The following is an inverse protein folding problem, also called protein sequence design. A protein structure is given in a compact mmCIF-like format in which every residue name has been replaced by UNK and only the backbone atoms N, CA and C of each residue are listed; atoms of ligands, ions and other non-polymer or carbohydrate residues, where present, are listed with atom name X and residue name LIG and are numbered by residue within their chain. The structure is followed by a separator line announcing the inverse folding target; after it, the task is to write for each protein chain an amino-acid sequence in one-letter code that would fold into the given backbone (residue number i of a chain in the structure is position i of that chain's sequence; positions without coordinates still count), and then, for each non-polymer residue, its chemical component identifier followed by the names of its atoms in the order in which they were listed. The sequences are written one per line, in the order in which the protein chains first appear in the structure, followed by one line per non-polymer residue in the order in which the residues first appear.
data_IF_479400415500
#
_entry.id   IF_479400415500
#
_cell.length_a   1.000
_cell.length_b   1.000
_cell.length_c   1.000
_cell.angle_alpha   90.00
_cell.angle_beta   90.00
_cell.angle_gamma   90.00
#
_symmetry.space_group_name_H-M   'P 1'
#
loop_
_entity.id
_entity.type
_entity.pdbx_description
1 polymer ?
#
# COMPACT_ATOMS: atom_id res chain seq x y z
N UNK A 1 5.77 9.57 12.39
CA UNK A 1 7.27 9.00 12.74
C UNK A 1 8.55 8.31 12.82
N UNK A 2 8.11 7.20 11.67
CA UNK A 2 9.07 6.44 10.88
C UNK A 2 10.49 7.68 10.33
N UNK A 3 9.72 8.56 9.83
CA UNK A 3 10.70 9.52 8.37
C UNK A 3 10.92 10.49 10.12
N UNK A 4 10.39 10.72 10.80
CA UNK A 4 11.04 11.57 11.40
C UNK A 4 12.02 11.15 12.88
N UNK A 5 11.87 9.75 13.36
CA UNK A 5 12.93 8.71 13.49
C UNK A 5 14.19 9.10 12.86
N UNK A 6 14.21 8.75 11.41
CA UNK A 6 15.42 9.19 10.83
C UNK A 6 16.05 10.56 10.43
N UNK A 7 14.95 11.35 10.81
CA UNK A 7 15.40 13.13 10.88
C UNK A 7 16.09 12.98 12.47
N UNK A 8 15.80 12.76 12.86
CA UNK A 8 16.39 13.11 14.21
C UNK A 8 17.21 12.21 14.82
N UNK A 9 17.73 11.14 14.26
CA UNK A 9 18.41 10.39 14.30
C UNK A 9 19.81 11.05 13.64
N UNK A 10 19.66 11.83 12.97
CA UNK A 10 21.20 12.73 12.12
C UNK A 10 21.49 13.77 13.19
N UNK A 11 20.74 13.76 14.30
CA UNK A 11 20.93 14.96 15.43
C UNK A 11 22.02 14.41 16.56
N UNK A 12 21.56 13.24 16.72
CA UNK A 12 21.42 12.09 18.54
C UNK A 12 23.13 11.63 17.96
N UNK A 13 23.94 11.76 19.16
CA UNK A 13 25.53 11.63 19.05
C UNK A 13 25.33 9.63 18.75
N UNK A 14 26.29 9.08 18.24
CA UNK A 14 26.33 7.48 18.21
C UNK A 14 26.41 6.78 19.45
N UNK A 15 27.31 7.54 20.16
CA UNK A 15 27.94 6.84 21.11
C UNK A 15 27.01 7.47 22.55
N UNK A 16 25.97 7.96 22.50
CA UNK A 16 25.21 8.64 24.01
C UNK A 16 24.76 7.57 24.67
N UNK A 17 25.50 7.19 25.47
CA UNK A 17 25.12 5.99 26.58
C UNK A 17 23.32 6.42 27.20
N UNK A 18 22.99 7.35 27.50
CA UNK A 18 21.68 7.81 28.01
C UNK A 18 20.45 6.85 26.60
N UNK A 19 20.99 7.06 25.61
CA UNK A 19 19.46 6.92 24.27
C UNK A 19 20.01 5.35 23.54
N UNK A 20 20.98 4.80 23.77
CA UNK A 20 21.36 3.32 23.99
C UNK A 20 20.67 2.64 23.59
N UNK A 21 19.97 2.73 24.88
CA UNK A 21 18.52 1.88 25.69
C UNK A 21 17.44 1.64 24.49
N UNK A 22 17.48 2.89 23.96
CA UNK A 22 16.06 3.07 23.75
C UNK A 22 16.37 3.28 21.96
N UNK A 23 17.50 3.12 21.53
CA UNK A 23 17.56 2.92 19.86
C UNK A 23 17.26 1.88 19.60
N UNK A 24 16.62 1.29 17.95
CA UNK A 24 16.36 0.22 17.96
C UNK A 24 18.20 0.12 16.76
N UNK A 25 18.37 -1.55 17.56
CA UNK A 25 19.38 -2.31 16.73
C UNK A 25 19.90 -1.67 15.60
N UNK A 26 21.36 -1.78 14.92
CA UNK A 26 21.48 -1.66 13.12
C UNK A 26 20.41 -2.32 12.58
N UNK A 27 20.29 -3.72 12.72
CA UNK A 27 18.98 -4.63 11.73
C UNK A 27 18.08 -3.75 11.60
N UNK A 28 17.05 -3.80 12.91
CA UNK A 28 15.87 -3.06 13.08
C UNK A 28 16.23 -1.71 12.04
N UNK A 29 17.04 -0.83 12.30
CA UNK A 29 17.24 0.41 11.44
C UNK A 29 17.05 0.32 9.66
N UNK A 30 18.03 -0.65 9.65
CA UNK A 30 18.21 -1.24 8.48
C UNK A 30 16.72 -1.93 7.60
N UNK A 31 15.57 -2.80 8.14
CA UNK A 31 14.80 -2.94 8.16
C UNK A 31 13.21 -2.03 7.79
N UNK A 32 13.57 -1.06 8.76
CA UNK A 32 13.01 0.21 8.58
C UNK A 32 13.30 0.95 7.64
N UNK A 33 14.55 1.33 7.13
CA UNK A 33 14.71 1.62 5.93
C UNK A 33 13.70 0.75 4.51
N UNK A 34 14.14 -0.19 4.25
CA UNK A 34 13.48 -0.87 3.49
C UNK A 34 12.01 -0.76 3.40
N UNK A 35 11.48 -1.10 4.77
CA UNK A 35 10.03 -1.10 5.05
C UNK A 35 9.30 0.19 4.32
N UNK A 36 10.08 1.35 4.70
CA UNK A 36 9.98 2.97 4.32
C UNK A 36 9.40 2.75 2.80
N UNK A 37 10.64 2.35 1.94
CA UNK A 37 10.68 2.46 0.42
C UNK A 37 8.98 1.63 0.30
N UNK A 38 8.78 0.60 0.42
CA UNK A 38 7.57 -0.67 0.28
C UNK A 38 6.72 0.32 0.54
N UNK A 39 6.53 0.93 1.68
CA UNK A 39 5.23 1.56 2.20
C UNK A 39 4.89 3.21 1.42
N UNK A 40 6.21 3.36 0.70
CA UNK A 40 5.81 4.48 -0.24
C UNK A 40 5.68 4.47 -1.59
N UNK A 41 5.99 2.89 -2.01
CA UNK A 41 5.62 2.82 -3.60
C UNK A 41 4.09 2.37 -3.26
N UNK A 42 3.44 1.51 -2.34
CA UNK A 42 1.81 1.30 -2.02
C UNK A 42 1.40 2.30 -1.75
N UNK A 43 1.72 3.64 -1.06
CA UNK A 43 1.18 4.70 -0.77
C UNK A 43 0.91 5.57 -1.96
N UNK A 44 1.78 5.90 -3.15
CA UNK A 44 2.03 6.39 -4.30
C UNK A 44 1.07 5.72 -5.11
N UNK A 45 0.69 4.23 -5.39
CA UNK A 45 -0.50 3.55 -6.63
C UNK A 45 -1.77 4.11 -5.69
N UNK A 46 -2.10 4.26 -4.23
CA UNK A 46 -3.13 4.51 -3.60
C UNK A 46 -3.67 6.07 -3.73
N UNK A 47 -2.50 6.26 -3.72
CA UNK A 47 -2.96 8.39 -4.57
C UNK A 47 -2.98 8.33 -5.51
N UNK A 48 -2.70 7.65 -6.42
CA UNK A 48 -3.08 7.49 -7.89
C UNK A 48 -4.64 7.12 -8.11
N UNK A 49 -4.47 5.88 -7.57
CA UNK A 49 -6.30 5.56 -7.17
C UNK A 49 -7.11 5.82 -6.80
N UNK A 50 -6.44 7.03 -5.76
CA UNK A 50 -7.94 7.58 -5.79
C UNK A 50 -8.32 9.32 -6.20
N UNK A 51 -6.77 9.20 -7.57
CA UNK A 51 -7.81 10.40 -8.07
C UNK A 51 -8.96 10.09 -9.27
N UNK A 52 -9.76 11.55 -9.44
CA UNK A 52 -10.76 11.66 -10.05
C UNK A 52 -10.41 10.69 -11.54
N UNK A 53 -11.73 10.41 -11.91
CA UNK A 53 -11.71 9.91 -13.34
C UNK A 53 -10.94 8.52 -13.56
N UNK A 54 -10.23 7.94 -12.61
CA UNK A 54 -9.65 6.69 -12.62
C UNK A 54 -10.90 5.67 -12.98
N UNK A 55 -10.28 5.21 -14.23
CA UNK A 55 -11.06 4.05 -14.68
C UNK A 55 -10.78 2.50 -14.14
N UNK A 56 -11.38 1.14 -14.53
CA UNK A 56 -11.06 0.08 -13.85
C UNK A 56 -10.13 -0.50 -14.95
N UNK A 57 -9.69 -0.12 -15.97
CA UNK A 57 -8.44 -0.53 -17.07
C UNK A 57 -7.23 0.53 -16.21
N UNK A 58 -7.10 2.01 -15.82
CA UNK A 58 -6.10 2.36 -15.15
C UNK A 58 -5.74 1.79 -13.80
N UNK A 59 -7.12 1.13 -12.76
CA UNK A 59 -6.54 0.46 -11.70
C UNK A 59 -6.03 -0.99 -11.79
N UNK A 60 -6.69 -1.46 -12.87
CA UNK A 60 -5.92 -3.08 -12.95
C UNK A 60 -4.38 -2.43 -13.84
N UNK A 61 -3.93 -1.73 -14.36
CA UNK A 61 -2.05 -0.94 -14.53
C UNK A 61 -1.93 -0.98 -13.56
N UNK A 62 -2.46 0.12 -12.66
CA UNK A 62 -1.77 0.39 -11.08
C UNK A 62 -2.05 -1.26 -10.51
N UNK A 63 -2.24 -1.59 -10.21
CA UNK A 63 -2.16 -2.96 -9.53
C UNK A 63 -1.16 -4.11 -9.95
N UNK A 64 -1.31 -3.94 -10.99
CA UNK A 64 -0.59 -5.18 -11.77
C UNK A 64 0.58 -4.83 -11.76
N UNK A 65 0.97 -3.64 -11.78
CA UNK A 65 2.08 -2.50 -11.72
C UNK A 65 3.21 -3.24 -10.07
N UNK A 66 2.03 -3.12 -9.35
CA UNK A 66 2.14 -3.07 -8.24
C UNK A 66 2.75 -4.37 -7.54
N UNK A 67 2.31 -5.25 -7.78
CA UNK A 67 2.27 -6.96 -7.91
C UNK A 67 3.57 -7.38 -8.70
N UNK A 68 4.00 -6.32 -9.79
CA UNK A 68 5.34 -6.66 -10.62
C UNK A 68 6.24 -6.58 -9.60
N UNK A 69 6.47 -4.93 -9.24
CA UNK A 69 7.31 -4.53 -8.59
C UNK A 69 7.33 -5.19 -7.15
N UNK A 70 6.23 -5.41 -6.69
CA UNK A 70 6.47 -6.07 -5.30
C UNK A 70 5.41 -7.38 -5.13
N UNK A 71 5.97 -8.72 -5.46
CA UNK A 71 5.33 -9.62 -5.36
C UNK A 71 4.36 -9.93 -4.23
N UNK A 72 5.31 -9.76 -2.88
CA UNK A 72 4.11 -10.04 -1.74
C UNK A 72 2.93 -9.03 -1.48
N UNK A 73 2.51 -8.79 -2.23
CA UNK A 73 1.45 -8.31 -2.31
C UNK A 73 0.26 -8.91 -3.32
N UNK A 74 0.78 -9.62 -4.17
CA UNK A 74 -0.35 -10.61 -4.58
C UNK A 74 -1.25 -11.42 -4.06
N UNK A 75 -1.01 -11.90 -2.83
CA UNK A 75 -1.90 -12.74 -1.99
C UNK A 75 -3.30 -11.65 -1.50
N UNK A 76 -2.65 -10.48 -1.46
CA UNK A 76 -3.82 -9.21 -0.45
C UNK A 76 -4.63 -8.83 -1.30
N UNK A 77 -4.61 -8.57 -2.52
CA UNK A 77 -4.34 -7.83 -4.22
C UNK A 77 -5.46 -8.92 -5.00
N UNK A 78 -5.40 -10.24 -5.43
CA UNK A 78 -5.80 -11.17 -6.10
C UNK A 78 -7.69 -11.50 -5.78
N UNK A 79 -8.09 -10.90 -4.65
CA UNK A 79 -9.36 -11.49 -4.58
C UNK A 79 -10.15 -10.22 -4.58
N UNK A 80 -9.26 -9.19 -5.08
CA UNK A 80 -9.88 -7.74 -5.71
C UNK A 80 -9.83 -8.21 -7.46
N UNK A 81 -8.75 -8.04 -7.94
CA UNK A 81 -8.49 -8.01 -9.18
C UNK A 81 -8.92 -8.97 -10.06
N UNK A 82 -9.11 -10.69 -9.47
CA UNK A 82 -9.03 -11.67 -10.00
C UNK A 82 -10.98 -11.79 -9.90
N UNK A 83 -11.49 -10.79 -9.31
CA UNK A 83 -13.04 -11.10 -9.13
C UNK A 83 -13.66 -10.90 -9.93
N UNK A 84 -14.38 -11.77 -10.92
CA UNK A 84 -15.69 -12.11 -11.31
C UNK A 84 -16.35 -10.39 -12.17
N UNK A 85 -16.86 -9.39 -11.10
CA UNK A 85 -17.03 -8.05 -11.41
C UNK A 85 -16.16 -7.50 -11.75
N UNK A 86 -15.15 -7.48 -10.81
CA UNK A 86 -13.93 -6.55 -11.48
C UNK A 86 -13.41 -7.27 -13.16
N UNK A 87 -13.55 -8.36 -13.70
CA UNK A 87 -12.99 -8.68 -14.61
C UNK A 87 -14.26 -8.14 -15.73
N UNK A 88 -15.39 -8.05 -15.53
CA UNK A 88 -16.40 -8.31 -16.12
C UNK A 88 -17.01 -6.47 -16.39
N UNK A 89 -16.32 -5.36 -15.26
CA UNK A 89 -16.02 -4.30 -15.27
C UNK A 89 -14.54 -3.74 -16.62
N UNK A 90 -13.84 -4.16 -16.34
CA UNK A 90 -12.60 -4.24 -17.44
C UNK A 90 -13.32 -4.46 -18.52
N UNK A 91 -13.98 -5.85 -19.17
CA UNK A 91 -14.57 -6.15 -20.28
C UNK A 91 -15.30 -5.13 -20.79
N UNK A 92 -16.33 -4.54 -19.66
CA UNK A 92 -17.34 -3.10 -20.44
C UNK A 92 -16.63 -2.15 -20.59
N UNK A 93 -15.88 -1.73 -20.13
CA UNK A 93 -14.59 -0.84 -20.71
C UNK A 93 -14.04 -1.02 -21.62
N UNK A 94 -13.25 -2.35 -22.06
CA UNK A 94 -13.17 -2.28 -23.56
C UNK A 94 -13.72 -2.22 -24.81
N UNK A 95 -14.96 -2.86 -24.24
CA UNK A 95 -16.42 -2.67 -25.29
C UNK A 95 -17.06 -1.06 -25.47
N UNK A 96 -16.09 -0.58 -24.74
CA UNK A 96 -16.35 1.21 -25.17
C UNK A 96 -17.69 1.52 -24.07
N UNK A 97 -18.16 0.99 -23.16
CA UNK A 97 -18.85 1.81 -21.70
C UNK A 97 -18.25 2.26 -20.59
N UNK A 98 -18.16 3.12 -20.59
CA UNK A 98 -17.38 3.85 -19.90
C UNK A 98 -17.74 3.80 -18.23
N UNK A 99 -16.76 2.77 -17.67
CA UNK A 99 -16.92 2.75 -16.00
C UNK A 99 -16.29 3.11 -14.72
N UNK A 100 -16.16 3.90 -14.35
CA UNK A 100 -15.75 4.49 -13.40
C UNK A 100 -15.77 3.99 -12.09
N UNK A 101 -14.60 3.68 -11.72
CA UNK A 101 -14.56 2.69 -10.27
C UNK A 101 -14.76 2.69 -9.02
N UNK A 102 -16.44 3.91 -9.23
CA UNK A 102 -16.77 3.81 -7.86
C UNK A 102 -17.23 3.08 -6.27
N UNK A 103 -17.12 1.63 -7.15
CA UNK A 103 -17.33 0.51 -6.43
C UNK A 103 -15.93 -0.08 -5.63
N UNK A 104 -14.75 -0.09 -6.48
CA UNK A 104 -13.41 -0.20 -6.36
C UNK A 104 -13.33 0.54 -5.05
N UNK A 105 -13.48 1.64 -5.82
CA UNK A 105 -12.88 2.85 -4.69
C UNK A 105 -13.55 3.05 -3.45
N UNK A 106 -14.61 2.24 -3.05
CA UNK A 106 -15.00 2.34 -1.77
C UNK A 106 -14.35 1.02 -0.80
N UNK A 107 -14.29 -0.26 -2.30
CA UNK A 107 -13.62 -1.75 -1.18
C UNK A 107 -11.70 -0.97 -0.90
N UNK A 108 -11.07 -0.69 -2.20
CA UNK A 108 -9.79 -0.39 -1.96
C UNK A 108 -9.90 0.83 -0.90
N UNK A 109 -10.69 1.94 -0.45
CA UNK A 109 -11.04 2.54 0.64
C UNK A 109 -11.15 1.80 1.89
N UNK A 110 -11.91 0.96 2.16
CA UNK A 110 -12.04 -0.01 3.05
C UNK A 110 -10.56 -0.57 3.54
N UNK A 111 -10.13 -1.39 2.50
CA UNK A 111 -8.80 -1.81 2.53
C UNK A 111 -7.45 -1.52 2.98
N UNK A 112 -7.46 0.06 1.97
CA UNK A 112 -6.44 0.81 2.52
C UNK A 112 -6.16 1.82 3.45
N UNK A 113 -7.38 2.37 3.64
CA UNK A 113 -7.67 3.45 5.00
C UNK A 113 -8.57 2.67 6.31
N UNK A 114 -8.13 1.67 6.51
CA UNK A 114 -8.66 0.93 7.69
C UNK A 114 -10.35 1.13 7.74
N UNK A 115 -11.12 0.00 7.49
CA UNK A 115 -11.81 -0.75 8.50
C UNK A 115 -11.63 -2.43 8.84
N UNK A 116 -11.83 -2.64 9.69
CA UNK A 116 -11.82 -2.36 11.62
C UNK A 116 -11.10 -2.97 12.68
N UNK A 117 -11.01 -2.57 14.01
CA UNK A 117 -11.01 -3.27 15.14
C UNK A 117 -11.36 -4.87 15.30
N UNK A 118 -10.90 -5.62 13.96
CA UNK A 118 -11.77 -7.13 13.75
C UNK A 118 -10.63 -8.50 13.53
N UNK A 119 -9.32 -8.09 12.52
CA UNK A 119 -8.79 -9.23 12.24
C UNK A 119 -7.76 -9.35 13.65
N UNK A 120 -8.55 -8.88 14.77
CA UNK A 120 -7.66 -9.90 16.12
C UNK A 120 -8.30 -10.71 16.35
N UNK A 121 -8.89 -11.96 15.96
CA UNK A 121 -9.29 -12.86 16.61
C UNK A 121 -9.23 -14.28 14.99
N UNK A 122 -8.40 -14.96 16.04
CA UNK A 122 -7.97 -16.27 15.27
C UNK A 122 -6.42 -16.31 14.36
N UNK A 123 -5.44 -16.95 14.82
CA UNK A 123 -5.17 -17.86 15.99
C UNK A 123 -3.95 -17.23 16.56
#
# INVERSE_FOLDING_TARGET
MVERYFWLSEFLPDDDDETADIMPSSRAVKRLKTLMVERTRVKNVNKALQKDGITMLDTRVWVDGLIEVEPSFKHYLADIVHSPDFEAGCVKMLNGRRQTSIALKRLLFSHLNGTAATFLRVR
#
